data_IF_851386088170
#
_entry.id   IF_851386088170
#
_cell.length_a   1.000
_cell.length_b   1.000
_cell.length_c   1.000
_cell.angle_alpha   90.00
_cell.angle_beta   90.00
_cell.angle_gamma   90.00
#
_symmetry.space_group_name_H-M   'P 1'
#
loop_
_entity.id
_entity.type
_entity.pdbx_description
1 polymer ?
#
# COMPACT_ATOMS: atom_id res chain seq x y z
N UNK A 1 18.89 -6.82 0.63
CA UNK A 1 19.38 -5.70 1.66
C UNK A 1 20.14 -6.76 2.78
N UNK A 2 21.51 -5.96 3.25
CA UNK A 2 22.13 -6.66 3.99
C UNK A 2 21.36 -6.80 5.28
N UNK A 3 21.63 -8.02 5.96
CA UNK A 3 21.06 -8.14 7.29
C UNK A 3 19.53 -8.17 8.11
N UNK A 4 18.67 -8.13 6.52
CA UNK A 4 17.34 -8.18 6.42
C UNK A 4 16.49 -9.33 6.52
N UNK A 5 15.76 -9.53 7.10
CA UNK A 5 14.27 -10.32 7.52
C UNK A 5 13.91 -10.32 5.96
N UNK A 6 12.99 -11.36 5.56
CA UNK A 6 12.27 -11.60 4.68
C UNK A 6 11.13 -10.62 4.39
N UNK A 7 11.03 -9.91 3.35
CA UNK A 7 9.70 -8.95 3.67
C UNK A 7 8.10 -9.30 4.06
N UNK A 8 8.53 -10.43 3.97
CA UNK A 8 6.99 -11.52 4.56
C UNK A 8 6.81 -11.22 6.14
N UNK A 9 8.12 -10.78 6.50
CA UNK A 9 8.19 -10.58 8.27
C UNK A 9 7.85 -9.26 8.82
N UNK A 10 7.68 -8.37 7.80
CA UNK A 10 7.82 -6.65 7.98
C UNK A 10 6.56 -6.27 7.72
N UNK A 11 5.61 -5.82 8.37
CA UNK A 11 4.35 -5.18 9.48
C UNK A 11 3.76 -4.94 8.31
N UNK A 12 4.74 -3.77 7.86
CA UNK A 12 4.13 -2.97 6.29
C UNK A 12 3.80 -3.65 5.01
N UNK A 13 4.12 -5.28 5.23
CA UNK A 13 4.36 -5.52 3.86
C UNK A 13 3.03 -6.30 4.45
N UNK A 14 3.05 -7.05 5.48
CA UNK A 14 2.15 -7.58 6.00
C UNK A 14 0.38 -6.85 5.96
N UNK A 15 0.16 -5.83 6.45
CA UNK A 15 -0.87 -5.02 6.43
C UNK A 15 -0.55 -4.67 5.42
N UNK A 16 -0.21 -4.31 4.19
CA UNK A 16 -0.40 -3.87 2.93
C UNK A 16 -1.49 -5.34 2.30
N UNK A 17 -0.68 -6.68 2.48
CA UNK A 17 -1.65 -7.85 2.04
C UNK A 17 -2.77 -7.94 2.39
N UNK A 18 -3.04 -7.54 3.60
CA UNK A 18 -4.32 -7.45 4.17
C UNK A 18 -5.27 -6.60 4.07
N UNK A 19 -4.69 -5.67 3.82
CA UNK A 19 -5.57 -4.77 3.10
C UNK A 19 -6.38 -5.17 1.37
N UNK A 20 -5.23 -5.70 0.98
CA UNK A 20 -5.73 -6.20 -0.27
C UNK A 20 -6.51 -6.99 -0.51
N UNK A 21 -6.52 -7.74 0.20
CA UNK A 21 -7.77 -9.05 0.55
C UNK A 21 -8.71 -8.01 1.20
N UNK A 22 -8.81 -7.34 1.98
CA UNK A 22 -9.98 -6.55 2.49
C UNK A 22 -10.22 -5.75 1.19
N UNK A 23 -10.09 -4.97 0.59
CA UNK A 23 -10.68 -4.24 -0.87
C UNK A 23 -11.33 -5.13 -2.02
N UNK A 24 -10.55 -6.06 -2.05
CA UNK A 24 -11.19 -7.48 -3.06
C UNK A 24 -12.34 -7.84 -2.52
N UNK A 25 -12.69 -8.24 -1.07
CA UNK A 25 -13.85 -8.33 -0.79
C UNK A 25 -15.01 -7.30 -0.71
N UNK A 26 -14.33 -5.95 -0.65
CA UNK A 26 -15.18 -4.91 -0.26
C UNK A 26 -15.55 -4.91 -2.15
N UNK A 27 -14.93 -4.64 -2.75
CA UNK A 27 -15.17 -4.80 -4.09
C UNK A 27 -16.02 -5.40 -5.05
N UNK A 28 -16.29 -6.51 -4.26
CA UNK A 28 -17.29 -7.96 -4.84
C UNK A 28 -18.30 -7.00 -4.86
N UNK A 29 -19.28 -6.42 -4.01
CA UNK A 29 -20.56 -6.03 -4.43
C UNK A 29 -20.95 -4.51 -4.85
N UNK A 30 -19.56 -4.23 -5.64
CA UNK A 30 -19.72 -3.53 -6.54
C UNK A 30 -20.15 -3.22 -8.08
N UNK A 31 -21.08 -2.19 -8.38
CA UNK A 31 -21.74 -2.81 -9.42
C UNK A 31 -21.29 -3.70 -10.73
N UNK A 32 -21.57 -4.42 -11.55
CA UNK A 32 -21.38 -5.00 -12.51
C UNK A 32 -20.47 -3.93 -13.30
N UNK A 33 -21.35 -3.34 -13.72
CA UNK A 33 -20.78 -2.42 -14.80
C UNK A 33 -19.59 -1.81 -14.76
N UNK A 34 -19.04 -1.36 -13.04
CA UNK A 34 -17.54 -1.04 -12.70
C UNK A 34 -16.62 -2.60 -13.00
N UNK A 35 -16.26 -3.24 -13.10
CA UNK A 35 -15.69 -4.37 -13.40
C UNK A 35 -14.40 -4.11 -13.96
N UNK A 36 -14.78 -3.27 -15.21
CA UNK A 36 -13.54 -3.36 -16.17
C UNK A 36 -13.24 -1.70 -15.78
N UNK A 37 -13.75 -0.96 -14.95
CA UNK A 37 -13.52 0.34 -14.88
C UNK A 37 -12.93 0.88 -13.22
N UNK A 38 -13.80 1.43 -12.38
CA UNK A 38 -13.36 1.61 -11.06
C UNK A 38 -13.26 0.24 -10.54
N UNK A 39 -13.54 -0.82 -10.49
CA UNK A 39 -13.32 -2.04 -9.66
C UNK A 39 -11.81 -2.48 -10.24
N UNK A 40 -11.31 -2.57 -11.81
CA UNK A 40 -9.99 -2.74 -11.99
C UNK A 40 -9.29 -1.92 -11.45
N UNK A 41 -9.49 -0.70 -11.47
CA UNK A 41 -8.22 0.39 -10.82
C UNK A 41 -8.37 0.16 -8.97
N UNK A 42 -8.99 0.16 -8.62
CA UNK A 42 -8.90 -0.13 -7.24
C UNK A 42 -7.94 -1.62 -6.71
N UNK A 43 -8.74 -2.34 -7.27
CA UNK A 43 -7.94 -3.69 -7.10
C UNK A 43 -6.39 -3.83 -7.78
N UNK A 44 -6.25 -2.99 -8.99
CA UNK A 44 -4.60 -2.65 -9.15
C UNK A 44 -4.11 -2.02 -8.30
N UNK A 45 -4.78 -0.72 -8.03
CA UNK A 45 -3.67 0.54 -6.61
C UNK A 45 -3.41 -0.49 -5.56
N UNK A 46 -4.31 -1.74 -5.23
CA UNK A 46 -3.91 -2.07 -3.34
C UNK A 46 -3.13 -3.31 -3.70
N UNK A 47 -2.95 -4.03 -5.01
CA UNK A 47 -1.99 -4.83 -5.19
C UNK A 47 -0.64 -4.48 -5.05
N UNK A 48 -0.63 -3.01 -5.69
CA UNK A 48 0.31 -2.26 -6.15
C UNK A 48 1.79 -1.73 -4.85
N UNK A 49 1.00 -1.98 -3.90
CA UNK A 49 1.37 -1.64 -2.64
C UNK A 49 2.06 -2.45 -2.16
N UNK A 50 1.94 -3.47 -1.98
CA UNK A 50 2.63 -4.90 -1.00
C UNK A 50 4.04 -5.23 -2.14
N UNK A 51 3.62 -5.05 -3.65
CA UNK A 51 4.15 -5.58 -4.84
C UNK A 51 5.34 -4.78 -5.02
N UNK A 52 4.96 -3.35 -4.80
CA UNK A 52 6.40 -2.40 -4.59
C UNK A 52 7.35 -2.79 -3.36
N UNK A 53 6.50 -2.86 -2.21
CA UNK A 53 7.59 -3.17 -1.14
C UNK A 53 7.91 -3.94 -0.78
N UNK A 54 7.70 -5.14 -1.56
CA UNK A 54 8.37 -6.41 -1.77
C UNK A 54 9.82 -6.46 -2.79
N UNK A 55 9.41 -5.69 -3.52
CA UNK A 55 10.22 -5.22 -4.85
C UNK A 55 11.49 -4.20 -4.09
N UNK A 56 11.12 -3.50 -3.61
CA UNK A 56 12.03 -2.60 -3.05
C UNK A 56 13.15 -3.18 -2.12
N UNK A 57 12.43 -4.41 -1.29
CA UNK A 57 13.16 -4.62 -0.21
C UNK A 57 14.10 -5.87 -1.08
N UNK A 58 13.88 -6.65 -2.20
CA UNK A 58 15.04 -7.08 -3.05
C UNK A 58 16.01 -6.52 -3.48
N UNK A 59 15.99 -5.32 -3.58
CA UNK A 59 17.18 -4.38 -4.05
C UNK A 59 18.33 -4.67 -3.04
N UNK A 60 19.44 -4.22 -3.67
CA UNK A 60 21.09 -4.36 -3.01
C UNK A 60 21.19 -2.86 -2.40
N UNK A 61 20.17 -1.84 -2.63
CA UNK A 61 20.53 -0.39 -2.15
C UNK A 61 19.52 0.57 -1.25
N UNK A 62 19.31 1.04 -0.56
CA UNK A 62 18.43 1.46 0.69
C UNK A 62 17.96 3.19 -0.96
N UNK A 63 18.70 3.46 -1.41
CA UNK A 63 17.88 4.14 -2.64
C UNK A 63 17.01 3.37 -3.55
N UNK A 64 17.46 2.50 -3.74
CA UNK A 64 16.04 1.76 -4.26
C UNK A 64 15.13 1.59 -3.91
N UNK A 65 15.22 0.99 -2.73
CA UNK A 65 14.23 0.65 -1.37
C UNK A 65 13.78 1.86 -1.67
N UNK A 66 14.15 2.93 -0.98
CA UNK A 66 13.36 4.46 -1.11
C UNK A 66 12.67 4.42 -1.85
N UNK A 67 13.16 4.38 -3.03
CA UNK A 67 12.69 4.70 -4.44
C UNK A 67 11.28 3.86 -4.37
N UNK A 68 11.25 2.53 -4.56
CA UNK A 68 10.16 1.73 -4.36
C UNK A 68 9.05 1.82 -3.41
N UNK A 69 9.71 2.71 -2.60
CA UNK A 69 8.75 3.03 -1.13
C UNK A 69 7.97 4.21 -1.48
N UNK A 70 8.24 5.24 -1.76
CA UNK A 70 7.88 5.95 -2.89
C UNK A 70 6.50 5.77 -3.84
N UNK A 71 7.00 5.18 -4.35
CA UNK A 71 5.74 4.52 -5.47
C UNK A 71 4.99 3.92 -4.62
N UNK A 72 5.21 2.87 -3.73
CA UNK A 72 4.44 2.25 -2.58
C UNK A 72 3.18 2.84 -2.54
N UNK A 73 3.47 4.49 -2.01
CA UNK A 73 2.89 5.56 -1.38
C UNK A 73 2.20 6.13 -2.02
N UNK A 74 2.47 6.34 -3.40
CA UNK A 74 1.77 6.60 -4.34
C UNK A 74 0.54 5.95 -4.42
N UNK A 75 0.60 4.89 -4.78
CA UNK A 75 -0.30 3.66 -5.29
C UNK A 75 -1.26 3.60 -3.67
N UNK A 76 -1.36 4.21 -2.32
CA UNK A 76 -1.70 3.93 -1.42
C UNK A 76 -3.04 5.09 -1.56
N UNK A 77 -2.39 6.49 -2.02
CA UNK A 77 -3.09 7.86 -2.00
C UNK A 77 -4.02 7.36 -3.21
N UNK A 78 -3.39 6.97 -3.98
CA UNK A 78 -4.53 6.24 -5.66
C UNK A 78 -5.55 5.72 -4.59
N UNK A 79 -5.70 4.92 -4.07
CA UNK A 79 -6.44 3.90 -3.39
C UNK A 79 -7.21 4.85 -2.71
N UNK A 80 -6.79 5.56 -1.95
CA UNK A 80 -7.48 6.31 -0.83
C UNK A 80 -8.45 7.27 -1.70
N UNK A 81 -8.36 7.63 -2.62
CA UNK A 81 -8.92 8.46 -3.82
C UNK A 81 -9.63 7.93 -4.44
N UNK A 82 -10.07 6.21 -4.57
CA UNK A 82 -10.80 5.65 -5.15
C UNK A 82 -11.77 5.48 -4.17
N UNK A 83 -11.31 5.30 -2.98
CA UNK A 83 -12.34 4.95 -2.05
C UNK A 83 -13.32 6.21 -1.96
N UNK A 84 -12.76 7.48 -1.59
CA UNK A 84 -13.40 8.38 -1.49
C UNK A 84 -14.54 8.69 -2.92
N UNK A 85 -14.20 8.21 -4.27
CA UNK A 85 -15.07 8.14 -5.23
C UNK A 85 -16.09 7.03 -4.85
N UNK A 86 -15.62 5.60 -4.91
CA UNK A 86 -16.94 4.58 -4.45
C UNK A 86 -17.87 5.56 -2.99
N UNK A 87 -17.36 6.14 -2.37
CA UNK A 87 -18.14 6.88 -1.17
C UNK A 87 -19.46 7.51 -1.90
N UNK A 88 -18.72 8.54 -2.88
CA UNK A 88 -19.39 9.39 -3.86
C UNK A 88 -20.63 8.85 -4.79
N UNK A 89 -20.06 7.71 -5.37
CA UNK A 89 -21.17 7.01 -5.88
C UNK A 89 -22.23 6.03 -5.24
N UNK A 90 -21.98 6.04 -4.11
CA UNK A 90 -22.76 5.63 -2.57
C UNK A 90 -22.41 3.51 -3.11
N UNK A 91 -21.08 3.33 -3.60
CA UNK A 91 -21.13 2.17 -3.88
C UNK A 91 -20.50 1.52 -2.98
N UNK A 92 -20.18 2.25 -1.52
CA UNK A 92 -19.67 1.83 -0.55
C UNK A 92 -20.36 2.18 0.83
N UNK A 93 -21.13 1.60 2.01
CA UNK A 93 -22.11 2.04 3.08
C UNK A 93 -20.90 2.91 3.59
N UNK A 94 -21.41 3.91 5.09
CA UNK A 94 -20.80 4.96 5.50
C UNK A 94 -19.96 3.83 6.42
N UNK A 95 -20.20 2.55 7.03
CA UNK A 95 -19.84 2.34 7.95
C UNK A 95 -18.02 1.38 6.87
N UNK A 96 -18.61 0.71 5.75
CA UNK A 96 -17.99 0.31 4.63
C UNK A 96 -16.56 1.23 4.58
N UNK A 97 -16.81 2.33 4.72
CA UNK A 97 -16.08 3.58 3.98
C UNK A 97 -15.05 3.85 5.16
N UNK A 98 -15.65 4.02 6.47
CA UNK A 98 -14.88 4.56 7.26
C UNK A 98 -13.62 3.35 7.98
N UNK A 99 -14.35 1.69 7.83
CA UNK A 99 -13.48 1.08 8.16
C UNK A 99 -12.57 0.41 7.37
N UNK A 100 -12.36 0.70 5.73
CA UNK A 100 -11.63 0.88 5.06
C UNK A 100 -10.28 1.53 5.02
N UNK A 101 -10.77 2.81 5.32
CA UNK A 101 -9.83 4.34 5.48
C UNK A 101 -9.29 4.41 6.48
N UNK A 102 -9.84 3.86 7.49
CA UNK A 102 -8.74 3.73 8.77
C UNK A 102 -7.95 2.68 8.51
N UNK A 103 -7.51 1.98 7.93
CA UNK A 103 -6.97 0.58 7.25
C UNK A 103 -6.03 1.48 6.55
N UNK A 104 -6.11 2.29 5.60
CA UNK A 104 -5.59 2.70 4.66
C UNK A 104 -4.39 3.60 5.43
N UNK A 105 -5.37 4.53 6.25
CA UNK A 105 -4.26 5.61 7.24
C UNK A 105 -3.49 4.76 7.99
N UNK A 106 -3.64 3.58 8.40
CA UNK A 106 -2.63 2.71 9.28
C UNK A 106 -1.91 3.08 8.57
N UNK A 107 -1.87 2.00 7.59
CA UNK A 107 -1.22 1.40 6.57
C UNK A 107 0.23 2.71 6.01
N UNK A 108 -0.70 3.73 5.99
CA UNK A 108 0.58 5.00 5.66
C UNK A 108 1.43 5.28 6.54
N UNK A 109 0.84 5.38 8.00
CA UNK A 109 1.76 5.26 9.05
C UNK A 109 2.78 4.48 9.18
N UNK A 110 2.60 3.13 9.38
CA UNK A 110 3.31 1.92 9.13
C UNK A 110 4.62 2.44 7.75
N UNK A 111 4.19 2.90 7.00
CA UNK A 111 5.00 3.09 5.63
C UNK A 111 5.61 4.18 5.72
N UNK A 112 5.26 5.22 6.15
CA UNK A 112 5.97 6.73 6.70
C UNK A 112 7.06 6.16 7.84
N UNK A 113 6.66 5.57 8.62
CA UNK A 113 8.00 4.47 9.99
C UNK A 113 8.72 3.66 9.02
N UNK A 114 8.76 3.08 8.39
CA UNK A 114 9.53 2.27 7.57
C UNK A 114 10.49 2.82 6.65
N UNK A 115 9.90 3.57 6.05
CA UNK A 115 10.76 5.02 5.27
C UNK A 115 11.42 5.56 6.09
N UNK A 116 11.25 6.30 6.99
CA UNK A 116 11.99 7.02 8.24
C UNK A 116 13.05 5.77 9.07
N UNK A 117 12.93 4.80 9.15
CA UNK A 117 13.84 3.63 9.40
C UNK A 117 15.02 3.79 8.63
N UNK A 118 14.66 3.37 7.13
CA UNK A 118 15.45 2.74 5.97
C UNK A 118 16.45 3.88 5.76
N UNK A 119 15.55 5.63 5.73
CA UNK A 119 16.66 6.56 6.07
C UNK A 119 17.24 7.03 6.34
N UNK A 120 17.01 6.77 8.04
CA UNK A 120 18.40 6.13 8.90
C UNK A 120 19.20 5.62 8.84
N UNK A 121 19.15 3.82 8.29
CA UNK A 121 19.77 3.18 8.02
C UNK A 121 21.11 3.54 6.97
N UNK A 122 20.43 4.13 5.95
CA UNK A 122 21.36 4.80 4.69
C UNK A 122 22.04 6.19 5.22
N UNK A 123 21.90 6.61 6.19
CA UNK A 123 22.64 8.09 6.81
C UNK A 123 23.89 6.93 7.33
N UNK A 124 23.63 6.28 8.09
CA UNK A 124 24.30 5.24 9.02
C UNK A 124 25.67 4.53 7.74
N UNK A 125 25.33 4.28 6.87
CA UNK A 125 26.33 3.82 6.07
C UNK A 125 27.81 4.59 5.62
N UNK A 126 28.90 3.59 5.81
CA UNK A 126 30.00 4.40 5.74
C UNK A 126 30.40 5.39 4.01
N UNK A 127 30.72 6.08 4.21
CA UNK A 127 31.16 7.16 2.60
C UNK A 127 32.00 6.63 1.82
N UNK A 128 32.36 6.11 0.82
CA UNK A 128 33.17 5.87 0.09
C UNK A 128 33.78 7.21 -0.65
#
# INVERSE_FOLDING_TARGET
MPGYQKYTELDVWKQSRELATHVYQLTTSYPKSEQFGLVSQIRRSVISIPSNIAEGCGREHYKELQHFLSIAKGWLYELETQLYISKDLSFVTNEQFVLCLNKIETLGKLLNGFRRYIKQKQQTLPKN
#
